data_IF_015848574133
#
_entry.id   IF_015848574133
#
_cell.length_a   1.000
_cell.length_b   1.000
_cell.length_c   1.000
_cell.angle_alpha   90.00
_cell.angle_beta   90.00
_cell.angle_gamma   90.00
#
_symmetry.space_group_name_H-M   'P 1'
#
loop_
_entity.id
_entity.type
_entity.pdbx_description
1 polymer ?
#
# COMPACT_ATOMS: atom_id res chain seq x y z
N UNK A 1 -1.81 -26.08 10.19
CA UNK A 1 -1.26 -27.15 9.03
C UNK A 1 0.04 -26.83 9.49
N UNK A 2 1.04 -25.22 10.06
CA UNK A 2 2.26 -25.27 10.66
C UNK A 2 2.69 -26.22 12.04
N UNK A 3 1.37 -27.09 12.52
CA UNK A 3 2.09 -27.77 13.65
C UNK A 3 3.06 -29.30 12.92
N UNK A 4 3.86 -29.06 13.89
CA UNK A 4 5.24 -29.71 13.76
C UNK A 4 6.07 -29.98 12.31
N UNK A 5 6.11 -28.64 12.03
CA UNK A 5 6.91 -28.26 11.15
C UNK A 5 8.24 -28.05 11.47
N UNK A 6 9.48 -28.72 10.76
CA UNK A 6 10.81 -27.88 11.53
C UNK A 6 11.50 -26.68 10.82
N UNK A 7 10.90 -26.76 9.36
CA UNK A 7 11.28 -25.37 8.41
C UNK A 7 10.29 -24.63 8.00
N UNK A 8 10.59 -23.62 7.57
CA UNK A 8 9.16 -22.35 7.20
C UNK A 8 10.13 -21.48 5.90
N UNK A 9 9.28 -21.62 4.43
CA UNK A 9 10.00 -21.06 3.69
C UNK A 9 8.97 -20.09 3.40
N UNK A 10 9.15 -18.99 2.98
CA UNK A 10 7.85 -18.22 2.81
C UNK A 10 8.32 -17.62 0.96
N UNK A 11 6.94 -17.55 0.86
CA UNK A 11 7.09 -17.24 -1.22
C UNK A 11 5.85 -16.14 -0.88
N UNK A 12 5.79 -15.66 -0.43
CA UNK A 12 5.08 -14.07 -0.92
C UNK A 12 5.54 -13.36 -2.09
N UNK A 13 4.83 -12.27 -2.54
CA UNK A 13 5.00 -11.53 -3.51
C UNK A 13 6.36 -10.30 -2.58
N UNK A 14 7.37 -9.63 -3.59
CA UNK A 14 8.48 -9.12 -2.75
C UNK A 14 8.33 -7.67 -3.16
N UNK A 15 7.73 -7.00 -2.23
CA UNK A 15 7.49 -6.06 -1.85
C UNK A 15 6.85 -5.91 -0.41
N UNK A 16 6.61 -4.54 -0.46
CA UNK A 16 6.63 -4.01 1.46
C UNK A 16 5.39 -4.54 2.60
N UNK A 17 4.72 -4.96 1.42
CA UNK A 17 3.19 -5.76 1.83
C UNK A 17 2.90 -7.01 1.95
N UNK A 18 4.28 -7.68 1.06
CA UNK A 18 4.32 -9.28 1.70
C UNK A 18 5.27 -9.04 2.58
N UNK A 19 6.18 -8.67 2.29
CA UNK A 19 7.25 -8.50 3.88
C UNK A 19 6.16 -8.26 5.06
N UNK A 20 5.11 -7.76 4.73
CA UNK A 20 4.48 -7.71 6.34
C UNK A 20 3.65 -8.97 6.66
N UNK A 21 3.05 -9.56 5.36
CA UNK A 21 1.95 -10.63 5.70
C UNK A 21 3.16 -11.80 6.17
N UNK A 22 4.57 -11.45 5.59
CA UNK A 22 5.47 -13.11 6.25
C UNK A 22 5.73 -12.86 7.88
N UNK A 23 5.57 -11.61 8.34
CA UNK A 23 6.02 -11.54 9.59
C UNK A 23 4.37 -11.50 10.16
N UNK A 24 3.13 -11.80 9.73
CA UNK A 24 2.09 -12.24 10.20
C UNK A 24 1.75 -13.42 10.30
N UNK A 25 2.68 -13.97 9.16
CA UNK A 25 2.13 -15.78 9.21
C UNK A 25 3.23 -16.23 10.11
N UNK A 26 4.09 -15.40 10.54
CA UNK A 26 5.28 -16.02 11.49
C UNK A 26 4.77 -16.03 12.90
N UNK A 27 4.32 -15.11 12.96
CA UNK A 27 3.11 -14.70 14.17
C UNK A 27 2.47 -16.07 14.42
N UNK A 28 1.83 -16.23 13.57
CA UNK A 28 1.02 -17.50 13.56
C UNK A 28 1.62 -18.46 13.84
N UNK A 29 2.26 -18.87 13.15
CA UNK A 29 2.81 -20.38 12.83
C UNK A 29 4.52 -20.48 13.67
N UNK A 30 5.24 -19.79 14.04
CA UNK A 30 6.35 -19.64 14.69
C UNK A 30 6.21 -20.31 15.87
N UNK A 31 5.24 -20.07 16.66
CA UNK A 31 4.39 -21.31 17.92
C UNK A 31 4.38 -22.36 17.74
N UNK A 32 4.21 -22.92 16.56
CA UNK A 32 3.41 -23.83 16.39
C UNK A 32 4.55 -25.38 15.44
N UNK A 33 5.84 -24.44 15.45
CA UNK A 33 6.73 -24.99 14.92
C UNK A 33 7.46 -26.17 15.84
N UNK A 34 7.93 -27.06 15.91
CA UNK A 34 8.71 -28.04 16.57
C UNK A 34 9.86 -27.30 17.36
N UNK A 35 9.82 -27.39 18.61
CA UNK A 35 10.98 -26.21 19.65
C UNK A 35 12.20 -27.67 19.00
N UNK A 36 13.52 -26.68 18.50
CA UNK A 36 14.31 -27.41 18.82
C UNK A 36 15.33 -26.58 20.03
N UNK A 37 15.89 -27.64 20.59
CA UNK A 37 16.93 -27.36 22.05
C UNK A 37 18.02 -26.53 21.40
N UNK A 38 18.63 -26.63 20.09
CA UNK A 38 19.93 -26.18 19.96
C UNK A 38 19.85 -24.86 19.43
N UNK A 39 18.58 -24.58 18.50
CA UNK A 39 18.29 -23.39 18.01
C UNK A 39 16.55 -22.35 17.79
N UNK A 40 17.00 -21.23 17.73
CA UNK A 40 15.41 -20.56 17.81
C UNK A 40 15.03 -20.89 16.35
N UNK A 41 13.35 -21.08 16.73
CA UNK A 41 12.33 -21.26 15.82
C UNK A 41 12.40 -20.19 14.18
N UNK A 42 13.32 -19.10 14.70
CA UNK A 42 13.41 -18.01 13.64
C UNK A 42 14.74 -18.43 12.86
N UNK A 43 15.83 -19.22 13.09
CA UNK A 43 16.66 -19.61 12.34
C UNK A 43 16.04 -20.37 10.88
N UNK A 44 15.50 -21.11 11.54
CA UNK A 44 14.66 -22.17 10.55
C UNK A 44 13.37 -21.03 9.67
N UNK A 45 13.44 -20.28 9.85
CA UNK A 45 12.69 -19.32 8.92
C UNK A 45 13.62 -18.94 7.52
N UNK A 46 13.19 -19.01 6.59
CA UNK A 46 13.84 -18.39 4.94
C UNK A 46 12.15 -17.77 4.59
N UNK A 47 13.15 -16.63 3.33
CA UNK A 47 12.52 -16.12 2.68
C UNK A 47 13.22 -16.36 0.90
N UNK A 48 11.95 -16.78 0.43
CA UNK A 48 12.20 -16.40 -0.97
C UNK A 48 12.49 -15.34 -2.05
N UNK A 49 13.15 -14.97 -2.71
CA UNK A 49 13.17 -13.10 -3.19
C UNK A 49 13.47 -13.76 -4.71
N UNK A 50 11.95 -13.34 -5.78
CA UNK A 50 11.90 -13.52 -6.88
C UNK A 50 11.16 -12.28 -7.37
N UNK A 51 11.21 -12.08 -8.79
CA UNK A 51 10.69 -11.21 -9.46
C UNK A 51 9.52 -11.26 -10.29
N UNK A 52 9.53 -12.88 -11.09
CA UNK A 52 8.81 -13.62 -12.11
C UNK A 52 8.68 -15.23 -11.36
N UNK A 53 7.08 -15.17 -11.81
CA UNK A 53 6.88 -16.88 -11.65
C UNK A 53 7.37 -17.71 -12.87
N UNK A 54 8.36 -17.33 -13.29
CA UNK A 54 9.35 -18.49 -14.19
C UNK A 54 9.86 -19.05 -13.26
N UNK A 55 10.55 -20.36 -14.06
CA UNK A 55 11.16 -21.60 -13.72
C UNK A 55 12.80 -21.21 -12.93
N UNK A 56 13.27 -20.63 -13.78
CA UNK A 56 14.66 -19.77 -13.89
C UNK A 56 14.68 -18.92 -12.21
N UNK A 57 13.94 -18.16 -12.60
CA UNK A 57 13.70 -17.51 -10.75
C UNK A 57 13.47 -17.95 -9.85
N UNK A 58 12.24 -18.83 -9.60
CA UNK A 58 11.69 -19.80 -8.83
C UNK A 58 13.13 -20.98 -8.17
N UNK A 59 13.78 -21.26 -9.40
CA UNK A 59 14.89 -22.01 -8.84
C UNK A 59 16.32 -21.31 -8.33
N UNK A 60 16.26 -19.80 -8.75
CA UNK A 60 17.34 -19.03 -8.05
C UNK A 60 17.06 -19.06 -6.76
N UNK A 61 15.89 -18.18 -6.55
CA UNK A 61 15.19 -17.63 -5.18
C UNK A 61 15.50 -19.00 -4.26
N UNK A 62 15.09 -20.02 -4.98
CA UNK A 62 14.69 -21.30 -3.77
C UNK A 62 16.87 -21.69 -3.57
N UNK A 63 17.63 -21.69 -4.35
CA UNK A 63 18.88 -21.89 -4.15
C UNK A 63 19.18 -20.75 -3.20
N UNK A 64 19.22 -19.50 -3.07
CA UNK A 64 19.41 -18.37 -2.28
C UNK A 64 18.50 -17.92 -1.82
N UNK A 65 18.11 -18.48 -0.73
CA UNK A 65 17.09 -17.98 0.76
C UNK A 65 17.76 -16.68 0.87
N UNK A 66 17.29 -16.38 1.26
CA UNK A 66 17.44 -15.21 2.48
C UNK A 66 16.62 -15.58 4.12
N UNK A 67 16.61 -14.41 4.55
CA UNK A 67 15.36 -13.94 5.85
C UNK A 67 14.59 -12.84 5.74
N UNK A 68 12.77 -12.97 6.34
CA UNK A 68 12.39 -11.89 5.94
C UNK A 68 12.82 -10.14 6.53
N UNK A 69 12.45 -9.29 6.05
CA UNK A 69 13.06 -7.71 6.54
C UNK A 69 11.89 -7.72 7.40
N UNK A 70 12.06 -7.11 8.67
CA UNK A 70 11.39 -6.76 9.85
C UNK A 70 11.05 -5.34 9.75
N UNK A 71 12.38 -4.51 8.99
CA UNK A 71 12.26 -3.06 9.10
C UNK A 71 11.21 -2.95 7.97
N UNK A 72 11.06 -3.62 7.04
CA UNK A 72 10.25 -2.93 6.34
C UNK A 72 8.50 -3.58 6.16
N UNK A 73 8.47 -4.55 6.88
CA UNK A 73 7.19 -4.93 7.99
C UNK A 73 7.05 -3.68 8.95
N UNK A 74 7.75 -3.36 9.46
CA UNK A 74 7.58 -2.19 10.50
C UNK A 74 6.87 -0.83 9.75
N UNK A 75 7.53 -1.18 8.54
CA UNK A 75 7.19 0.42 7.60
C UNK A 75 5.56 0.41 7.17
N UNK A 76 5.43 -0.62 7.36
CA UNK A 76 3.98 -0.53 6.49
C UNK A 76 2.82 -0.34 8.09
N UNK A 77 3.82 -1.34 9.21
CA UNK A 77 2.84 -1.09 10.20
C UNK A 77 1.87 0.16 11.24
N UNK A 78 3.31 0.91 10.41
CA UNK A 78 3.71 2.14 11.14
C UNK A 78 3.02 3.38 9.89
N UNK A 79 2.78 2.87 9.00
CA UNK A 79 2.02 3.58 7.53
C UNK A 79 0.51 3.13 7.60
N UNK A 80 -0.02 2.11 8.66
CA UNK A 80 -1.19 1.37 8.92
C UNK A 80 -2.02 2.62 9.24
N UNK A 81 -0.79 2.26 10.81
CA UNK A 81 -1.23 3.18 12.12
C UNK A 81 -1.84 4.50 11.87
N UNK A 82 -0.75 5.10 11.40
CA UNK A 82 -0.96 6.59 10.47
C UNK A 82 -2.21 7.38 10.03
N UNK A 83 -2.32 6.15 8.93
CA UNK A 83 -3.33 5.71 7.91
C UNK A 83 -4.59 5.92 9.14
N UNK A 84 -4.81 4.89 9.71
CA UNK A 84 -6.06 4.75 10.38
C UNK A 84 -6.33 5.95 11.63
N UNK A 85 -5.09 6.18 12.31
CA UNK A 85 -5.61 7.15 13.77
C UNK A 85 -6.12 8.60 12.82
N UNK A 86 -5.10 9.14 11.98
CA UNK A 86 -5.33 10.16 11.42
C UNK A 86 -6.48 10.06 10.65
N UNK A 87 -7.03 9.26 10.18
CA UNK A 87 -8.00 9.03 9.11
C UNK A 87 -9.79 9.22 10.19
N UNK A 88 -9.39 8.36 10.70
CA UNK A 88 -10.75 8.21 11.80
C UNK A 88 -10.67 8.78 12.77
N UNK A 89 -10.04 10.01 13.15
CA UNK A 89 -9.95 11.04 14.31
C UNK A 89 -10.40 12.28 13.72
N UNK A 90 -9.80 12.75 12.27
CA UNK A 90 -10.51 13.85 11.27
C UNK A 90 -12.21 13.22 10.81
N UNK A 91 -12.03 12.15 10.22
CA UNK A 91 -13.84 11.75 9.46
C UNK A 91 -14.09 11.80 10.39
N UNK A 92 -14.49 10.95 11.79
CA UNK A 92 -15.50 10.72 12.92
C UNK A 92 -15.44 12.60 13.61
N UNK A 93 -14.71 13.40 14.10
CA UNK A 93 -14.56 14.69 14.13
C UNK A 93 -16.10 15.40 12.77
N UNK A 94 -15.86 15.16 11.56
CA UNK A 94 -16.64 15.78 10.66
C UNK A 94 -18.21 15.34 10.59
N UNK A 95 -18.12 13.96 10.05
CA UNK A 95 -19.16 13.40 10.23
C UNK A 95 -20.29 14.03 11.64
N UNK A 96 -19.69 13.76 13.28
CA UNK A 96 -20.43 14.39 14.09
C UNK A 96 -20.56 15.63 13.87
N UNK A 97 -19.42 16.46 13.86
CA UNK A 97 -19.77 18.02 13.55
C UNK A 97 -21.03 18.47 12.80
N UNK A 98 -20.78 17.78 11.95
CA UNK A 98 -21.97 18.29 10.62
C UNK A 98 -23.38 16.96 10.66
N UNK A 99 -23.49 16.50 11.32
CA UNK A 99 -24.30 14.93 11.28
C UNK A 99 -25.96 16.51 11.74
N UNK A 100 -26.81 16.27 11.21
CA UNK A 100 -27.92 17.34 11.07
C UNK A 100 -28.24 18.44 11.07
N UNK A 101 -26.87 19.18 10.48
CA UNK A 101 -26.96 20.96 10.69
C UNK A 101 -27.11 21.15 9.31
N UNK A 102 -27.10 20.50 8.05
CA UNK A 102 -27.67 21.06 6.65
C UNK A 102 -28.64 19.86 6.38
N UNK A 103 -30.01 20.17 5.86
CA UNK A 103 -31.08 19.33 5.72
C UNK A 103 -30.67 18.16 4.54
N UNK A 104 -29.57 18.99 3.23
CA UNK A 104 -29.08 18.28 2.51
C UNK A 104 -27.77 17.63 2.26
N UNK A 105 -27.35 17.24 3.57
CA UNK A 105 -26.11 16.67 3.80
C UNK A 105 -26.18 15.58 4.76
N UNK A 106 -26.11 14.71 3.82
CA UNK A 106 -25.19 13.49 4.73
C UNK A 106 -24.10 13.48 4.91
N UNK A 107 -23.69 13.81 6.54
CA UNK A 107 -22.96 14.00 7.17
C UNK A 107 -21.92 12.23 7.11
N UNK A 108 -22.37 10.97 6.81
CA UNK A 108 -21.94 10.01 6.64
C UNK A 108 -20.90 9.69 5.65
N UNK A 109 -21.34 10.51 4.45
CA UNK A 109 -20.15 10.42 2.99
C UNK A 109 -18.64 11.44 3.67
N UNK A 110 -18.43 12.00 4.62
CA UNK A 110 -17.57 13.15 4.64
C UNK A 110 -16.35 12.03 5.59
N UNK A 111 -15.08 12.32 4.88
CA UNK A 111 -14.09 11.48 5.62
C UNK A 111 -13.02 12.07 4.91
N UNK A 112 -12.04 12.14 5.88
CA UNK A 112 -10.25 12.75 5.78
C UNK A 112 -9.48 11.41 5.97
N UNK A 113 -8.45 11.49 4.89
CA UNK A 113 -7.55 10.77 4.84
C UNK A 113 -6.16 11.35 3.96
N UNK A 114 -4.72 11.41 4.82
CA UNK A 114 -3.67 12.27 4.81
C UNK A 114 -3.39 12.18 3.01
N UNK A 115 -3.36 10.81 2.61
CA UNK A 115 -3.41 10.61 0.79
C UNK A 115 -4.36 11.01 -0.05
N UNK A 116 -5.57 10.71 0.48
CA UNK A 116 -6.70 10.66 -0.18
C UNK A 116 -7.03 12.35 -0.25
N UNK A 117 -6.92 13.16 0.70
CA UNK A 117 -7.04 14.50 0.56
C UNK A 117 -6.38 15.59 -0.81
N UNK A 118 -5.11 15.65 -0.21
CA UNK A 118 -4.10 15.93 -1.10
C UNK A 118 -4.47 15.65 -2.61
N UNK A 119 -4.83 14.12 -2.72
CA UNK A 119 -4.97 13.36 -3.98
C UNK A 119 -6.88 14.15 -5.21
N UNK A 120 -7.48 14.25 -3.43
CA UNK A 120 -8.62 15.33 -4.53
C UNK A 120 -8.46 16.58 -4.98
N UNK A 121 -7.28 17.03 -3.93
CA UNK A 121 -7.22 18.70 -4.00
C UNK A 121 -6.71 18.86 -5.28
N UNK A 122 -5.88 17.76 -6.02
CA UNK A 122 -5.22 18.09 -7.16
C UNK A 122 -6.19 18.05 -8.44
N UNK A 123 -7.40 17.72 -8.21
CA UNK A 123 -8.50 17.51 -9.26
C UNK A 123 -9.47 18.52 -9.14
N UNK A 124 -9.43 19.06 -7.83
CA UNK A 124 -10.05 20.42 -7.44
C UNK A 124 -9.16 21.36 -7.88
N UNK A 125 -8.11 21.50 -7.72
CA UNK A 125 -7.21 23.05 -8.31
C UNK A 125 -7.44 22.82 -9.78
N UNK A 126 -7.62 21.60 -10.43
CA UNK A 126 -7.66 21.69 -12.26
C UNK A 126 -9.27 22.10 -12.13
N UNK A 127 -10.31 21.70 -11.25
CA UNK A 127 -11.57 22.26 -11.84
C UNK A 127 -11.57 24.05 -11.50
N UNK A 128 -11.16 24.57 -10.43
CA UNK A 128 -11.13 25.99 -10.26
C UNK A 128 -10.29 26.71 -11.60
N UNK A 129 -9.03 26.05 -11.86
CA UNK A 129 -8.21 26.10 -12.89
C UNK A 129 -9.04 26.61 -14.77
N UNK A 130 -9.91 26.18 -14.85
CA UNK A 130 -10.45 25.62 -15.57
C UNK A 130 -11.83 26.66 -15.55
N UNK A 131 -12.54 26.58 -14.51
CA UNK A 131 -13.53 27.83 -14.16
C UNK A 131 -13.36 29.05 -14.28
N UNK A 132 -11.90 29.70 -13.77
CA UNK A 132 -11.50 30.78 -13.57
C UNK A 132 -10.79 31.58 -15.11
N UNK A 133 -10.77 30.19 -16.01
CA UNK A 133 -9.41 30.56 -17.46
C UNK A 133 -10.36 31.37 -17.95
N UNK A 134 -9.94 32.68 -18.31
CA UNK A 134 -10.37 33.79 -19.46
C UNK A 134 -9.94 33.29 -20.47
N UNK A 135 -10.29 33.10 -21.64
CA UNK A 135 -10.14 32.65 -23.05
C UNK A 135 -8.87 34.03 -23.35
N UNK A 136 -8.15 34.13 -24.01
CA UNK A 136 -7.49 35.00 -24.56
C UNK A 136 -7.20 34.95 -25.90
N UNK A 137 -7.47 35.66 -27.02
CA UNK A 137 -7.36 35.87 -28.35
C UNK A 137 -5.92 35.24 -28.75
N UNK A 138 -5.41 34.81 -29.78
CA UNK A 138 -4.35 35.56 -30.03
C UNK A 138 -4.06 34.78 -31.94
N UNK A 139 -2.96 34.60 -32.47
CA UNK A 139 -3.08 34.51 -34.04
C UNK A 139 -2.14 33.41 -34.46
N UNK A 140 -2.28 32.50 -35.26
CA UNK A 140 -1.40 31.54 -35.93
C UNK A 140 -1.10 31.64 -36.99
N UNK A 141 0.23 31.54 -37.94
CA UNK A 141 0.42 31.52 -39.21
C UNK A 141 0.33 29.85 -39.16
N UNK A 142 -0.84 29.56 -40.38
CA UNK A 142 -0.98 28.37 -41.38
C UNK A 142 -0.28 28.06 -43.03
N UNK A 143 0.42 27.78 -43.12
CA UNK A 143 1.38 27.72 -44.01
C UNK A 143 0.32 26.44 -45.63
N UNK A 144 -0.63 26.37 -46.68
CA UNK A 144 -0.65 25.42 -47.26
C UNK A 144 -0.10 25.29 -48.50
N UNK A 145 0.39 24.40 -49.30
CA UNK A 145 1.09 23.95 -50.73
C UNK A 145 -0.22 23.86 -51.28
N UNK A 146 -0.33 24.36 -52.26
CA UNK A 146 -1.39 24.21 -53.22
C UNK A 146 -0.36 23.37 -54.35
N UNK A 147 -0.68 22.32 -54.57
CA UNK A 147 -0.25 21.95 -55.79
C UNK A 147 -0.99 21.91 -57.31
N UNK A 148 -0.28 22.48 -58.29
CA UNK A 148 -0.73 22.50 -59.49
C UNK A 148 -0.48 21.39 -60.09
#
# INVERSE_FOLDING_TARGET
EAKHVDFIVLWLDCDREGENICMEVLDICQGLMKTSPQDSNYDRVYRAYFSAINTSDIQKAYKALGKPDKNQALSVDARQELDLKVGVAFSRFQTRYFQGRYGDLDSTVLSYGPCQTPTLGFCVQRHIDIETFTPEPYWTLELAMIKR
#
